data_IF_296711808917
#
_entry.id   IF_296711808917
#
_cell.length_a   1.000
_cell.length_b   1.000
_cell.length_c   1.000
_cell.angle_alpha   90.00
_cell.angle_beta   90.00
_cell.angle_gamma   90.00
#
_symmetry.space_group_name_H-M   'P 1'
#
loop_
_entity.id
_entity.type
_entity.pdbx_description
1 polymer ?
#
# COMPACT_ATOMS: atom_id res chain seq x y z
N UNK A 1 32.54 3.70 4.00
CA UNK A 1 32.89 2.76 2.24
C UNK A 1 31.67 3.10 1.35
N UNK A 2 32.14 3.14 0.51
CA UNK A 2 30.66 3.09 -1.19
C UNK A 2 29.86 2.68 -0.81
N UNK A 3 29.88 1.24 -0.08
CA UNK A 3 28.48 0.75 0.00
C UNK A 3 27.16 1.26 0.18
N UNK A 4 27.52 1.99 1.56
CA UNK A 4 26.75 2.56 2.18
C UNK A 4 25.84 3.83 1.43
N UNK A 5 26.57 4.34 0.58
CA UNK A 5 25.80 5.43 -0.32
C UNK A 5 24.90 5.07 -1.07
N UNK A 6 25.32 3.73 -2.05
CA UNK A 6 24.14 3.11 -3.01
C UNK A 6 23.15 2.69 -2.41
N UNK A 7 22.71 2.19 -0.82
CA UNK A 7 21.64 2.13 -0.42
C UNK A 7 20.92 2.99 0.22
N UNK A 8 21.25 4.26 0.77
CA UNK A 8 20.52 5.51 0.71
C UNK A 8 19.75 6.07 -0.37
N UNK A 9 20.06 5.08 -1.53
CA UNK A 9 18.74 5.74 -2.77
C UNK A 9 17.84 4.97 -3.36
N UNK A 10 17.29 3.99 -2.18
CA UNK A 10 16.57 2.74 -2.16
C UNK A 10 15.73 3.36 -1.16
N UNK A 11 14.50 3.00 -1.23
CA UNK A 11 13.16 3.43 -0.39
C UNK A 11 12.32 2.51 -0.05
N UNK A 12 12.36 1.28 0.82
CA UNK A 12 11.43 0.22 0.57
C UNK A 12 10.23 0.90 1.68
N UNK A 13 8.96 0.35 1.17
CA UNK A 13 7.76 0.34 1.89
C UNK A 13 6.93 -0.79 2.00
N UNK A 14 5.87 -0.93 2.85
CA UNK A 14 4.90 -1.60 2.90
C UNK A 14 3.40 -1.37 3.54
N UNK A 15 2.59 -1.66 3.30
CA UNK A 15 1.08 -1.79 3.70
C UNK A 15 0.67 -3.16 3.81
N UNK A 16 -0.10 -3.04 4.51
CA UNK A 16 -0.79 -4.78 4.96
C UNK A 16 -2.12 -4.50 5.99
N UNK A 17 -2.59 -5.37 5.26
CA UNK A 17 -3.96 -5.56 6.57
C UNK A 17 -4.60 -7.14 6.45
N UNK A 18 -4.89 -7.11 8.04
CA UNK A 18 -5.00 -8.87 8.15
C UNK A 18 -6.83 -9.05 8.43
N UNK A 19 -7.17 -9.85 7.93
CA UNK A 19 -8.46 -10.66 7.67
C UNK A 19 -9.29 -10.83 9.45
N UNK A 20 -10.22 -10.44 9.53
CA UNK A 20 -10.77 -10.58 10.71
C UNK A 20 -10.20 -10.04 12.20
N UNK A 21 -11.05 -9.86 13.52
CA UNK A 21 -10.52 -8.67 14.49
C UNK A 21 -10.15 -9.19 15.62
N UNK A 22 -9.01 -8.77 16.64
CA UNK A 22 -9.22 -9.29 17.77
C UNK A 22 -7.78 -10.00 17.99
N UNK A 23 -7.68 -10.99 18.97
CA UNK A 23 -6.00 -11.30 19.37
C UNK A 23 -4.97 -12.26 17.69
N UNK A 24 -6.05 -12.98 17.52
CA UNK A 24 -5.25 -14.14 16.40
C UNK A 24 -5.21 -12.71 15.21
N UNK A 25 -6.05 -12.01 15.24
CA UNK A 25 -5.12 -11.02 13.61
C UNK A 25 -4.76 -10.00 14.02
N UNK A 26 -4.35 -9.72 15.42
CA UNK A 26 -3.52 -8.88 16.15
C UNK A 26 -1.80 -9.97 15.75
N UNK A 27 -1.89 -10.74 16.41
CA UNK A 27 -0.54 -11.86 16.05
C UNK A 27 -0.13 -12.01 14.71
N UNK A 28 -1.25 -12.26 13.89
CA UNK A 28 -1.10 -12.48 12.03
C UNK A 28 0.03 -10.97 11.85
N UNK A 29 -0.69 -10.42 12.15
CA UNK A 29 -0.16 -8.59 12.36
C UNK A 29 1.54 -8.50 12.31
N UNK A 30 1.42 -9.02 13.90
CA UNK A 30 2.56 -8.48 14.68
C UNK A 30 3.73 -9.53 13.54
N UNK A 31 3.24 -11.03 13.21
CA UNK A 31 4.26 -11.75 12.86
C UNK A 31 4.39 -11.35 11.06
N UNK A 32 3.57 -11.04 10.45
CA UNK A 32 3.95 -10.40 8.80
C UNK A 32 4.70 -8.80 8.99
N UNK A 33 4.47 -8.08 10.06
CA UNK A 33 4.95 -6.96 10.23
C UNK A 33 6.79 -7.13 10.23
N UNK A 34 6.99 -8.45 11.44
CA UNK A 34 8.35 -8.96 11.99
C UNK A 34 9.48 -9.55 10.80
N UNK A 35 8.40 -10.48 10.45
CA UNK A 35 8.74 -11.05 8.68
C UNK A 35 9.30 -10.09 7.58
N UNK A 36 8.67 -8.91 7.43
CA UNK A 36 8.88 -7.95 6.49
C UNK A 36 9.96 -7.06 6.84
N UNK A 37 9.87 -6.92 7.80
CA UNK A 37 11.21 -6.12 8.27
C UNK A 37 12.54 -6.54 8.43
N UNK A 38 12.75 -7.86 8.74
CA UNK A 38 13.79 -8.80 8.91
C UNK A 38 13.80 -8.84 7.37
N UNK A 39 13.16 -9.22 6.34
CA UNK A 39 13.14 -10.17 4.98
C UNK A 39 13.48 -8.83 4.05
N UNK A 40 12.75 -7.58 4.23
CA UNK A 40 13.13 -6.12 3.29
C UNK A 40 14.71 -5.35 3.57
N UNK A 41 15.42 -6.05 4.37
CA UNK A 41 16.74 -5.47 4.84
C UNK A 41 17.59 -6.02 3.51
N UNK A 42 17.51 -7.22 3.07
CA UNK A 42 18.63 -7.90 1.99
C UNK A 42 17.33 -7.90 0.73
N UNK A 43 16.25 -8.28 0.54
CA UNK A 43 15.65 -8.50 -0.31
C UNK A 43 15.40 -7.23 -1.36
N UNK A 44 15.55 -7.22 -2.80
CA UNK A 44 15.95 -5.85 -3.77
C UNK A 44 14.48 -6.09 -4.58
N UNK A 45 14.15 -7.39 -4.74
CA UNK A 45 12.28 -7.85 -5.32
C UNK A 45 11.77 -7.56 -4.80
N UNK A 46 10.65 -7.23 -5.41
CA UNK A 46 9.24 -7.05 -4.31
C UNK A 46 8.38 -8.14 -4.28
N UNK A 47 8.45 -9.16 -5.75
CA UNK A 47 7.69 -10.28 -5.88
C UNK A 47 8.01 -11.38 -5.14
N UNK A 48 9.50 -11.37 -4.86
CA UNK A 48 10.86 -12.37 -3.80
C UNK A 48 10.23 -12.26 -2.73
N UNK A 49 10.39 -10.89 -2.49
CA UNK A 49 9.56 -10.89 -0.95
C UNK A 49 8.37 -11.15 -0.29
N UNK A 50 7.35 -10.78 -1.64
CA UNK A 50 5.83 -11.47 -1.27
C UNK A 50 5.87 -13.20 -1.23
N UNK A 51 6.65 -13.33 -2.17
CA UNK A 51 6.72 -14.92 -2.02
C UNK A 51 7.27 -15.63 -0.71
N UNK A 52 8.38 -15.03 -0.15
CA UNK A 52 8.96 -15.62 1.54
C UNK A 52 7.93 -14.98 2.11
N UNK A 53 7.42 -14.00 2.23
CA UNK A 53 6.38 -13.71 3.41
C UNK A 53 4.90 -14.83 2.99
N UNK A 54 5.04 -14.90 2.22
CA UNK A 54 3.47 -16.28 1.91
C UNK A 54 4.30 -17.41 2.63
N UNK A 55 4.87 -17.68 2.10
CA UNK A 55 5.80 -19.07 2.53
C UNK A 55 5.81 -19.41 3.97
N UNK A 56 6.22 -18.24 4.93
CA UNK A 56 6.41 -18.47 6.19
C UNK A 56 4.98 -17.97 6.75
N UNK A 57 4.23 -17.30 6.54
CA UNK A 57 2.45 -17.22 7.11
C UNK A 57 2.09 -18.75 6.67
N UNK A 58 1.66 -18.93 5.49
CA UNK A 58 0.95 -20.89 5.33
C UNK A 58 1.56 -21.16 5.82
N UNK A 59 2.99 -21.70 7.08
CA UNK A 59 2.98 -22.34 7.57
C UNK A 59 2.56 -22.53 8.97
N UNK A 60 2.10 -21.21 9.38
CA UNK A 60 1.51 -20.87 10.69
C UNK A 60 0.28 -20.39 10.68
N UNK A 61 -0.45 -19.86 9.87
CA UNK A 61 -1.43 -19.09 9.97
C UNK A 61 -3.03 -20.43 10.38
N UNK A 62 -3.63 -20.05 10.64
CA UNK A 62 -4.71 -20.15 10.79
C UNK A 62 -5.91 -20.34 10.39
N UNK A 63 -6.87 -21.41 9.70
CA UNK A 63 -7.63 -21.70 8.84
C UNK A 63 -8.67 -20.32 8.79
N UNK A 64 -8.94 -19.66 7.51
CA UNK A 64 -9.62 -18.92 6.82
C UNK A 64 -9.28 -17.39 7.28
N UNK A 65 -8.02 -17.39 7.60
CA UNK A 65 -7.48 -16.06 8.17
C UNK A 65 -6.43 -15.80 6.64
N UNK A 66 -6.14 -14.37 6.66
CA UNK A 66 -4.73 -13.93 5.27
C UNK A 66 -4.24 -12.81 5.97
N UNK A 67 -3.39 -12.28 4.81
CA UNK A 67 -2.81 -10.74 5.42
C UNK A 67 -3.25 -10.19 3.63
N UNK A 68 -3.73 -8.75 3.09
CA UNK A 68 -3.54 -7.91 2.31
C UNK A 68 -2.26 -7.64 2.46
N UNK A 69 -1.40 -7.39 0.91
CA UNK A 69 -0.01 -6.65 1.41
C UNK A 69 0.59 -6.03 0.05
N UNK A 70 0.80 -4.42 0.30
CA UNK A 70 1.04 -3.92 -1.22
C UNK A 70 2.84 -3.84 -0.82
N UNK A 71 3.34 -3.99 -1.65
CA UNK A 71 5.18 -3.83 -0.96
C UNK A 71 5.84 -3.04 -2.41
N UNK A 72 6.67 -2.24 -1.93
CA UNK A 72 7.12 -0.94 -3.36
C UNK A 72 8.71 -0.83 -3.07
N UNK A 73 9.11 -1.10 -3.50
CA UNK A 73 10.82 -0.06 -3.85
C UNK A 73 11.15 0.90 -4.64
N UNK A 74 11.27 2.41 -4.26
CA UNK A 74 11.55 3.13 -5.37
C UNK A 74 12.93 3.73 -5.24
N UNK A 75 13.56 3.60 -6.01
CA UNK A 75 14.87 4.48 -7.04
C UNK A 75 15.44 5.48 -7.37
N UNK A 76 15.58 6.02 -6.69
CA UNK A 76 15.74 7.81 -6.80
C UNK A 76 16.57 8.28 -7.70
N UNK A 77 17.53 6.99 -8.13
CA UNK A 77 18.26 7.37 -9.52
C UNK A 77 17.98 7.32 -10.18
N UNK A 78 17.13 6.17 -10.86
CA UNK A 78 16.38 5.91 -12.17
C UNK A 78 14.76 6.28 -11.89
N UNK A 79 14.51 7.18 -11.04
CA UNK A 79 13.04 7.56 -10.25
C UNK A 79 11.81 6.38 -11.17
N UNK A 80 12.39 4.94 -11.13
CA UNK A 80 11.63 3.75 -10.93
C UNK A 80 10.88 3.19 -9.99
N UNK A 81 9.80 2.95 -9.69
CA UNK A 81 8.72 2.49 -8.59
C UNK A 81 8.74 0.88 -8.90
N UNK A 82 9.28 -0.29 -8.16
CA UNK A 82 8.72 -1.64 -8.25
C UNK A 82 7.90 -1.71 -7.25
N UNK A 83 6.89 -2.55 -7.68
CA UNK A 83 5.59 -2.96 -6.63
C UNK A 83 5.16 -4.38 -7.11
N UNK A 84 4.72 -4.75 -5.98
CA UNK A 84 3.93 -6.10 -5.87
C UNK A 84 3.12 -6.23 -5.08
N UNK A 85 1.75 -6.73 -5.46
CA UNK A 85 0.38 -7.53 -4.34
C UNK A 85 0.21 -8.49 -4.18
N UNK A 86 -0.21 -8.72 -2.92
CA UNK A 86 -0.41 -9.77 -2.57
C UNK A 86 -2.37 -9.65 -1.98
N UNK A 87 -3.39 -9.08 -2.99
CA UNK A 87 -4.61 -9.15 -3.55
C UNK A 87 -4.71 -7.86 -1.79
N UNK A 88 -3.94 -6.76 -1.95
CA UNK A 88 -3.99 -5.22 -1.48
C UNK A 88 -4.97 -4.45 -2.39
N UNK A 89 -5.69 -3.27 -2.03
CA UNK A 89 -6.25 -2.72 -2.66
C UNK A 89 -5.44 -1.37 -3.80
N UNK A 90 -5.82 -1.44 -4.97
CA UNK A 90 -4.68 -0.98 -5.84
C UNK A 90 -4.33 0.50 -5.52
N UNK A 91 -3.57 0.80 -5.52
CA UNK A 91 -2.73 2.15 -5.48
C UNK A 91 -2.94 3.11 -6.09
N UNK A 92 -3.49 4.43 -6.09
CA UNK A 92 -3.82 5.44 -7.02
C UNK A 92 -2.12 6.16 -6.92
N UNK A 93 -1.89 6.35 -8.39
CA UNK A 93 -0.47 6.97 -8.44
C UNK A 93 -0.77 8.04 -9.35
N UNK A 94 -0.99 9.54 -8.85
CA UNK A 94 -0.58 10.63 -9.46
C UNK A 94 0.20 11.02 -10.41
N UNK A 95 0.02 10.84 -11.51
CA UNK A 95 1.65 11.65 -12.33
C UNK A 95 1.90 13.21 -12.69
N UNK A 96 2.65 13.81 -13.28
CA UNK A 96 2.73 15.21 -13.11
C UNK A 96 1.96 15.66 -14.08
N UNK A 97 0.98 15.00 -14.93
CA UNK A 97 0.17 15.50 -15.78
C UNK A 97 -1.23 15.51 -15.37
N UNK A 98 -1.14 15.45 -14.27
CA UNK A 98 -2.76 14.98 -13.38
C UNK A 98 -3.12 13.59 -13.65
N UNK A 99 -2.83 12.65 -14.83
CA UNK A 99 -3.71 11.47 -14.57
C UNK A 99 -3.30 10.65 -13.47
N UNK A 100 -3.92 9.95 -13.57
CA UNK A 100 -3.70 8.45 -12.69
C UNK A 100 -3.14 7.57 -13.70
N UNK A 101 -1.86 6.89 -12.77
CA UNK A 101 -1.54 5.18 -13.84
C UNK A 101 -2.69 4.33 -12.94
N UNK A 102 -2.80 3.29 -13.84
CA UNK A 102 -3.15 1.85 -13.48
C UNK A 102 -2.10 1.04 -12.57
N UNK A 103 -2.53 0.27 -11.76
CA UNK A 103 -1.39 -0.87 -10.91
C UNK A 103 -2.38 -2.29 -10.68
N UNK A 104 -2.77 -3.04 -11.93
CA UNK A 104 -3.38 -3.98 -12.17
C UNK A 104 -3.01 -5.11 -11.79
N UNK A 105 -2.01 -5.39 -11.57
CA UNK A 105 -0.51 -6.50 -11.11
C UNK A 105 -1.26 -7.14 -9.95
N UNK A 106 -2.49 -7.60 -9.56
CA UNK A 106 -2.43 -8.50 -8.20
C UNK A 106 -2.61 -10.08 -7.96
N UNK A 107 -1.96 -10.52 -7.42
CA UNK A 107 -1.46 -11.65 -6.44
C UNK A 107 -3.22 -12.17 -5.10
N UNK A 108 -2.70 -13.48 -5.56
CA UNK A 108 -4.02 -13.63 -3.91
C UNK A 108 -3.53 -13.24 -2.48
N UNK A 109 -4.21 -12.92 -1.70
CA UNK A 109 -3.60 -12.65 -0.60
C UNK A 109 -2.41 -13.96 0.14
N UNK A 110 -1.66 -12.99 1.13
CA UNK A 110 -0.60 -14.12 2.25
C UNK A 110 -1.41 -15.07 2.48
N UNK A 111 -1.17 -16.43 2.86
CA UNK A 111 -1.75 -17.27 4.05
C UNK A 111 -2.89 -18.33 3.40
N UNK A 112 -3.04 -17.91 1.44
CA UNK A 112 -4.02 -18.57 1.22
C UNK A 112 -3.67 -20.25 0.43
N UNK A 113 -2.44 -19.35 -0.28
CA UNK A 113 -1.60 -20.61 -1.01
C UNK A 113 0.06 -20.88 -1.03
N UNK A 114 -0.13 -21.52 -0.87
CA UNK A 114 1.46 -21.47 -0.27
C UNK A 114 2.26 -21.99 -1.61
N UNK A 115 3.72 -21.57 -1.88
CA UNK A 115 4.48 -21.35 -3.22
C UNK A 115 3.55 -20.65 -4.27
N UNK A 116 2.78 -19.29 -3.84
CA UNK A 116 2.20 -18.60 -5.06
C UNK A 116 3.85 -17.47 -5.50
N UNK A 117 3.05 -17.55 -6.54
CA UNK A 117 4.35 -16.61 -7.11
C UNK A 117 3.63 -15.26 -7.58
N UNK A 118 4.35 -14.26 -7.44
CA UNK A 118 3.86 -13.01 -7.08
C UNK A 118 3.93 -11.93 -8.25
N UNK A 119 3.91 -11.38 -9.30
CA UNK A 119 4.31 -10.51 -10.42
C UNK A 119 4.96 -8.82 -10.00
N UNK A 120 6.05 -8.58 -10.28
CA UNK A 120 6.65 -7.50 -10.13
C UNK A 120 6.57 -6.18 -11.70
N UNK A 121 5.72 -5.30 -10.99
CA UNK A 121 5.43 -3.80 -11.76
C UNK A 121 6.83 -2.64 -11.51
N UNK A 122 7.01 -2.23 -12.86
CA UNK A 122 8.10 -1.42 -12.44
C UNK A 122 7.80 0.13 -13.22
N UNK A 123 7.39 0.61 -12.75
CA UNK A 123 7.06 2.38 -13.40
C UNK A 123 7.98 3.02 -13.70
N UNK A 124 7.62 4.31 -14.19
CA UNK A 124 7.95 5.28 -13.90
C UNK A 124 7.46 6.32 -12.99
N UNK A 125 8.43 6.93 -12.28
CA UNK A 125 8.05 7.56 -10.76
C UNK A 125 8.82 8.87 -10.82
N UNK A 126 8.62 10.09 -11.74
CA UNK A 126 9.36 11.44 -11.61
C UNK A 126 8.23 12.26 -11.69
N UNK A 127 8.61 13.06 -10.46
CA UNK A 127 7.17 13.84 -10.06
C UNK A 127 5.92 13.51 -10.10
N UNK A 128 5.96 12.38 -9.42
CA UNK A 128 4.71 11.64 -9.15
C UNK A 128 4.30 11.51 -7.78
N UNK A 129 2.74 10.86 -7.91
CA UNK A 129 3.02 10.97 -6.08
C UNK A 129 1.81 9.34 -5.64
N UNK A 130 2.54 8.46 -5.11
CA UNK A 130 1.76 7.50 -4.83
C UNK A 130 0.54 7.60 -3.60
N UNK A 131 -0.49 7.17 -3.42
CA UNK A 131 -1.66 6.74 -2.52
C UNK A 131 -1.27 5.60 -2.50
N UNK A 132 -1.29 5.18 -1.44
CA UNK A 132 -1.68 3.27 -0.65
C UNK A 132 -2.42 3.84 0.25
N UNK A 133 -3.73 2.67 0.52
CA UNK A 133 -4.77 2.93 1.53
C UNK A 133 -5.25 1.76 1.65
N UNK A 134 -6.18 1.34 2.80
CA UNK A 134 -7.08 0.50 3.17
C UNK A 134 -8.40 0.48 2.56
N UNK A 135 -9.25 -0.56 2.46
CA UNK A 135 -10.87 -0.13 2.00
C UNK A 135 -11.59 0.83 3.03
N UNK A 136 -10.97 0.61 4.00
CA UNK A 136 -11.79 1.54 5.21
C UNK A 136 -12.11 3.67 4.52
N UNK A 137 -10.96 3.46 2.99
CA UNK A 137 -11.24 5.13 3.19
C UNK A 137 -12.73 4.53 1.69
N UNK A 138 -11.95 3.86 0.59
CA UNK A 138 -13.22 3.78 -0.11
C UNK A 138 -14.73 3.33 0.17
N UNK A 139 -14.50 2.58 1.31
CA UNK A 139 -15.94 2.25 1.98
C UNK A 139 -16.91 3.41 2.74
N UNK A 140 -16.24 4.47 3.13
CA UNK A 140 -17.27 5.62 3.74
C UNK A 140 -18.27 5.90 2.56
N UNK A 141 -19.52 6.04 3.61
CA UNK A 141 -20.57 5.98 3.25
C UNK A 141 -20.68 7.81 3.25
N UNK A 142 -21.46 8.50 1.95
CA UNK A 142 -22.06 9.28 2.51
C UNK A 142 -23.81 9.86 3.21
N UNK A 143 -24.19 10.39 3.44
CA UNK A 143 -25.52 10.22 4.03
C UNK A 143 -26.74 9.63 3.39
N UNK A 144 -26.52 9.79 2.06
CA UNK A 144 -27.25 8.70 1.02
C UNK A 144 -26.88 7.17 1.00
N UNK A 145 -25.78 6.75 1.36
CA UNK A 145 -25.25 5.55 2.04
C UNK A 145 -24.81 5.27 0.59
N UNK A 146 -24.08 6.34 -0.44
CA UNK A 146 -23.50 5.82 -1.43
C UNK A 146 -22.03 5.44 -0.66
N UNK A 147 -20.87 4.71 -1.73
CA UNK A 147 -19.57 4.61 -0.72
C UNK A 147 -18.92 5.65 -1.78
N UNK A 148 -17.82 6.44 -1.16
CA UNK A 148 -16.68 7.12 -1.90
C UNK A 148 -15.95 6.15 -3.39
N UNK A 149 -15.33 4.86 -3.22
CA UNK A 149 -15.12 4.68 -3.95
C UNK A 149 -13.94 5.07 -4.35
N UNK A 150 -13.27 4.48 -5.05
CA UNK A 150 -11.70 4.73 -5.76
C UNK A 150 -11.72 6.08 -6.35
N UNK A 151 -13.08 6.37 -7.05
CA UNK A 151 -13.11 7.62 -7.86
C UNK A 151 -13.40 9.22 -7.22
N UNK A 152 -14.31 9.06 -6.05
CA UNK A 152 -14.22 10.13 -5.01
C UNK A 152 -13.27 10.00 -4.40
N UNK A 153 -11.95 9.04 -4.09
CA UNK A 153 -10.70 9.23 -3.43
C UNK A 153 -10.38 10.35 -4.08
N UNK A 154 -10.02 9.56 -5.41
CA UNK A 154 -9.53 10.56 -7.13
C UNK A 154 -9.82 11.84 -6.76
N UNK A 155 -10.53 12.53 -6.67
CA UNK A 155 -11.36 13.82 -6.40
C UNK A 155 -10.85 14.73 -5.42
N UNK A 156 -10.81 14.02 -3.85
CA UNK A 156 -9.96 14.59 -3.17
C UNK A 156 -8.30 14.87 -3.32
N UNK A 157 -7.89 13.67 -3.73
CA UNK A 157 -6.46 13.87 -4.37
C UNK A 157 -5.69 14.89 -4.91
N UNK A 158 -7.36 14.84 -6.18
CA UNK A 158 -6.76 16.63 -7.50
C UNK A 158 -7.17 17.50 -6.57
N UNK A 159 -8.16 17.59 -5.90
CA UNK A 159 -8.36 18.74 -5.16
C UNK A 159 -7.25 19.42 -4.74
N UNK A 160 -6.72 18.39 -3.70
CA UNK A 160 -5.50 18.91 -2.82
C UNK A 160 -4.39 18.98 -3.02
N UNK A 161 -3.77 18.47 -4.73
CA UNK A 161 -2.50 18.29 -5.17
C UNK A 161 -1.46 19.28 -4.95
N UNK A 162 -1.80 19.93 -4.98
CA UNK A 162 -1.25 21.67 -4.60
C UNK A 162 -0.50 21.60 -3.23
N UNK A 163 -1.39 21.08 -2.62
CA UNK A 163 -1.12 21.44 -1.03
C UNK A 163 0.16 21.03 -0.93
N UNK A 164 1.17 21.21 -0.07
CA UNK A 164 2.79 20.71 1.10
C UNK A 164 2.45 19.07 1.25
N UNK A 165 3.10 18.16 0.62
CA UNK A 165 2.92 17.36 1.55
C UNK A 165 2.93 16.70 2.37
N UNK A 166 3.82 17.79 3.46
CA UNK A 166 3.28 17.26 4.85
C UNK A 166 2.02 17.47 5.50
N UNK A 167 0.80 18.50 4.70
CA UNK A 167 -0.22 19.21 5.51
C UNK A 167 -1.44 18.09 4.75
N UNK A 168 -0.89 17.98 3.25
CA UNK A 168 -2.06 17.25 2.17
C UNK A 168 -2.61 15.64 2.64
N UNK A 169 -2.25 15.33 3.10
CA UNK A 169 -2.76 13.52 3.69
C UNK A 169 -3.76 14.28 5.24
N UNK A 170 -3.46 15.08 6.13
CA UNK A 170 -4.44 15.79 7.36
C UNK A 170 -5.08 16.40 6.49
N UNK A 171 -5.11 17.12 5.35
CA UNK A 171 -6.18 17.89 5.01
C UNK A 171 -7.71 17.13 4.22
N UNK A 172 -7.22 16.49 3.38
CA UNK A 172 -7.81 15.24 2.69
C UNK A 172 -8.90 14.58 3.75
N UNK A 173 -8.22 13.65 4.75
CA UNK A 173 -8.60 13.10 5.99
C UNK A 173 -9.87 14.09 6.67
N UNK A 174 -9.33 15.29 6.96
CA UNK A 174 -10.29 16.46 8.07
C UNK A 174 -11.10 16.55 6.66
N UNK A 175 -11.19 16.91 5.73
CA UNK A 175 -12.08 17.01 4.60
C UNK A 175 -13.33 16.19 4.39
N UNK A 176 -12.47 14.72 4.43
CA UNK A 176 -13.31 13.62 4.17
C UNK A 176 -14.04 13.28 5.10
N UNK A 177 -13.61 13.29 6.64
CA UNK A 177 -14.46 13.20 7.90
C UNK A 177 -15.59 14.46 8.13
N UNK A 178 -15.24 15.61 7.63
CA UNK A 178 -15.75 17.09 8.01
C UNK A 178 -17.12 16.84 6.94
N UNK A 179 -17.27 15.95 5.95
CA UNK A 179 -18.05 16.14 4.69
C UNK A 179 -19.25 15.20 5.15
N UNK A 180 -19.70 14.76 6.41
CA UNK A 180 -20.81 14.05 7.21
C UNK A 180 -20.97 12.60 6.53
N UNK A 181 -19.93 12.12 6.06
CA UNK A 181 -19.56 10.84 5.75
C UNK A 181 -19.35 10.15 6.98
N UNK A 182 -19.88 8.45 7.18
CA UNK A 182 -20.14 7.68 8.21
C UNK A 182 -18.75 7.23 8.16
N UNK A 183 -17.70 6.54 8.64
CA UNK A 183 -16.53 6.04 8.80
C UNK A 183 -16.97 4.79 9.77
N UNK A 184 -16.42 3.39 9.40
CA UNK A 184 -17.25 2.38 9.58
C UNK A 184 -15.70 1.28 10.09
N UNK A 185 -15.13 1.73 9.95
CA UNK A 185 -13.29 1.09 9.98
C UNK A 185 -12.14 2.10 9.88
N UNK A 186 -11.22 1.46 10.46
CA UNK A 186 -9.95 2.13 10.72
C UNK A 186 -9.36 2.36 8.98
N UNK A 187 -8.84 3.87 9.29
CA UNK A 187 -8.40 4.55 8.06
C UNK A 187 -6.67 4.48 7.95
N UNK A 188 -6.63 4.11 6.94
CA UNK A 188 -4.81 3.83 6.57
C UNK A 188 -4.44 4.08 5.40
N UNK A 189 -3.56 5.86 5.63
CA UNK A 189 -3.46 5.86 4.01
C UNK A 189 -1.52 6.37 4.30
N UNK A 190 -0.82 5.68 3.37
CA UNK A 190 0.79 6.30 3.05
C UNK A 190 0.69 6.80 1.61
N UNK A 191 1.72 7.75 1.40
CA UNK A 191 2.02 8.51 0.51
C UNK A 191 3.31 8.51 0.23
N UNK A 192 3.70 8.33 -0.64
CA UNK A 192 5.06 7.96 -1.03
C UNK A 192 5.15 9.33 -2.67
N UNK A 193 6.37 10.81 -2.85
CA UNK A 193 6.23 11.33 -3.10
C UNK A 193 7.75 11.29 -4.21
N UNK A 194 7.81 11.48 -5.44
CA UNK A 194 8.95 11.51 -6.04
C UNK A 194 9.42 12.74 -6.10
N UNK A 195 9.42 13.44 -5.38
CA UNK A 195 9.54 15.31 -5.75
C UNK A 195 10.97 15.99 -5.09
#
# INVERSE_FOLDING_TARGET
GLGDVYKRQRYGFGVADVSGKGIKSSLLMSKASSLYRCLSKTMFSTSELLMLLNNEICETISRGMFVTMLVGIYDSNNKELKLSSAGHEPPLILKKDGSFATFEEAGPPLGIMAKTKYNEATIGFDNSSMYIFTDGITEIKDPSGEMLGSDGFKDYIKKYQEKPNNERLKIIIDDIINSGKIQKDDLTILVVDSK
#
